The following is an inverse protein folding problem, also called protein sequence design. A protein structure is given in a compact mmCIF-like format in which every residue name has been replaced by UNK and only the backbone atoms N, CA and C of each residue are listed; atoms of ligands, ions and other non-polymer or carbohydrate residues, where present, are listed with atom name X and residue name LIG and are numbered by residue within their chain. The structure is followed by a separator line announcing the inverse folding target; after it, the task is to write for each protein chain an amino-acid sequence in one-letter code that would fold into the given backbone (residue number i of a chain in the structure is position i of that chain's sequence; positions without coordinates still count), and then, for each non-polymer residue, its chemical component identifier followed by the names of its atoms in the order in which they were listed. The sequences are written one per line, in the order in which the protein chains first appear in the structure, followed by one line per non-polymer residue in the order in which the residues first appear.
data_IF_736028483774
#
_entry.id   IF_736028483774
#
_cell.length_a   1.000
_cell.length_b   1.000
_cell.length_c   1.000
_cell.angle_alpha   90.00
_cell.angle_beta   90.00
_cell.angle_gamma   90.00
#
_symmetry.space_group_name_H-M   'P 1'
#
loop_
_entity.id
_entity.type
_entity.pdbx_description
1 polymer ?
#
# COMPACT_ATOMS: atom_id res chain seq x y z
N UNK A 1 19.07 18.45 -10.00
CA UNK A 1 20.42 16.93 -9.79
C UNK A 1 19.43 15.90 -9.57
N UNK A 2 20.11 14.29 -10.23
CA UNK A 2 19.06 13.69 -10.39
C UNK A 2 18.88 12.88 -9.21
N UNK A 3 18.14 12.23 -8.61
CA UNK A 3 17.23 11.55 -6.97
C UNK A 3 18.25 9.79 -7.52
N UNK A 4 19.26 10.24 -6.13
CA UNK A 4 19.52 8.83 -6.47
C UNK A 4 18.92 7.79 -5.36
N UNK A 5 18.08 8.35 -4.74
CA UNK A 5 16.94 7.19 -4.35
C UNK A 5 15.90 7.08 -5.27
N UNK A 6 15.66 7.74 -6.53
CA UNK A 6 14.38 7.20 -7.11
C UNK A 6 14.10 6.04 -7.19
N UNK A 7 14.67 5.10 -7.95
CA UNK A 7 14.54 3.52 -7.90
C UNK A 7 14.21 2.68 -6.54
N UNK A 8 15.20 3.21 -5.45
CA UNK A 8 14.98 2.63 -4.44
C UNK A 8 13.36 2.96 -3.76
N UNK A 9 12.79 4.06 -3.99
CA UNK A 9 11.37 4.27 -3.71
C UNK A 9 10.38 3.37 -4.50
N UNK A 10 10.86 3.59 -5.25
CA UNK A 10 9.85 2.87 -6.62
C UNK A 10 9.97 1.51 -6.56
N UNK A 11 10.96 0.77 -6.22
CA UNK A 11 10.95 -0.79 -5.79
C UNK A 11 10.30 -1.13 -4.66
N UNK A 12 10.20 0.22 -3.15
CA UNK A 12 9.30 0.08 -2.17
C UNK A 12 8.05 0.22 -2.35
N UNK A 13 7.47 1.05 -3.32
CA UNK A 13 5.88 1.52 -3.62
C UNK A 13 5.68 0.26 -4.88
N UNK A 14 6.38 -0.67 -4.98
CA UNK A 14 5.48 -1.38 -5.85
C UNK A 14 5.69 -2.76 -4.76
N UNK A 15 6.04 -2.55 -3.77
CA UNK A 15 6.39 -4.00 -2.70
C UNK A 15 7.51 -5.33 -3.32
N UNK A 16 8.53 -4.73 -3.81
CA UNK A 16 9.82 -5.11 -4.39
C UNK A 16 10.53 -5.06 -2.96
N UNK A 17 10.84 -5.49 -1.54
CA UNK A 17 11.03 -4.91 -0.93
C UNK A 17 12.56 -5.28 -0.46
N UNK A 18 12.71 -6.70 -1.62
CA UNK A 18 14.17 -6.98 -1.63
C UNK A 18 15.18 -5.91 -2.18
N UNK A 19 14.46 -6.06 -3.58
CA UNK A 19 15.36 -5.00 -4.60
C UNK A 19 15.48 -3.26 -3.81
N UNK A 20 14.51 -3.11 -2.77
CA UNK A 20 14.25 -1.70 -2.73
C UNK A 20 15.35 -1.69 -1.62
N UNK A 21 15.60 -2.60 -1.10
CA UNK A 21 16.69 -2.73 0.50
C UNK A 21 18.49 -2.28 -0.83
N UNK A 22 18.44 -3.59 -1.55
CA UNK A 22 19.38 -3.54 -2.31
C UNK A 22 19.85 -2.12 -3.17
N UNK A 23 19.11 -1.49 -3.84
CA UNK A 23 19.19 -0.51 -4.37
C UNK A 23 19.61 1.06 -3.26
N UNK A 24 18.64 0.69 -2.08
CA UNK A 24 18.88 2.25 -1.35
C UNK A 24 20.67 1.72 -0.33
N UNK A 25 21.14 0.98 -0.65
CA UNK A 25 21.88 0.33 0.44
C UNK A 25 22.85 0.73 -0.53
N UNK A 26 23.09 0.51 -2.09
CA UNK A 26 24.63 0.98 -2.98
C UNK A 26 23.91 2.60 -3.01
N UNK A 27 23.10 3.06 -3.11
CA UNK A 27 22.67 4.70 -2.96
C UNK A 27 23.82 5.42 -2.28
N UNK A 28 24.73 6.55 -2.61
CA UNK A 28 25.35 7.41 -1.85
C UNK A 28 24.96 8.67 -2.11
N UNK A 29 25.20 9.98 -1.39
CA UNK A 29 25.33 11.04 -1.43
C UNK A 29 26.03 12.00 -1.69
N UNK A 30 25.76 12.66 -3.12
CA UNK A 30 26.05 13.47 -3.92
C UNK A 30 26.61 14.93 -3.57
N UNK A 31 26.18 15.23 -2.20
CA UNK A 31 25.68 16.44 -1.42
C UNK A 31 26.89 16.27 -0.46
N UNK A 32 27.82 17.46 -0.46
CA UNK A 32 28.92 17.83 0.97
C UNK A 32 28.56 18.31 2.01
N UNK A 33 27.07 18.98 1.63
CA UNK A 33 26.64 19.80 2.83
C UNK A 33 26.07 18.93 4.21
N UNK A 34 26.81 19.00 5.45
CA UNK A 34 26.22 17.86 6.46
C UNK A 34 24.75 17.62 6.64
N UNK A 35 23.74 18.85 6.32
CA UNK A 35 22.51 19.21 6.34
C UNK A 35 21.62 18.12 5.60
N UNK A 36 22.15 17.96 4.00
CA UNK A 36 21.82 17.43 2.83
C UNK A 36 21.74 16.06 3.46
N UNK A 37 23.23 15.64 3.55
CA UNK A 37 23.46 14.42 3.58
C UNK A 37 23.26 13.82 5.06
N UNK A 38 22.94 14.65 6.21
CA UNK A 38 21.85 13.95 7.28
C UNK A 38 20.87 13.46 6.93
N UNK A 39 20.28 13.99 6.46
CA UNK A 39 18.77 14.12 5.69
C UNK A 39 18.65 12.95 4.41
N UNK A 40 19.87 13.11 3.85
CA UNK A 40 19.81 12.13 2.86
C UNK A 40 19.77 10.52 3.46
N UNK A 41 20.79 10.31 4.59
CA UNK A 41 20.77 9.12 5.51
C UNK A 41 20.09 8.65 6.17
N UNK A 42 19.23 9.86 6.80
CA UNK A 42 17.85 9.44 7.08
C UNK A 42 16.85 8.79 6.04
N UNK A 43 16.62 9.33 5.12
CA UNK A 43 15.91 9.42 4.30
C UNK A 43 16.10 7.58 3.79
N UNK A 44 17.23 7.27 3.33
CA UNK A 44 18.05 6.32 3.05
C UNK A 44 17.41 4.98 3.80
N UNK A 45 18.08 5.08 4.89
CA UNK A 45 17.21 4.43 6.31
C UNK A 45 16.04 4.24 6.52
N UNK A 46 15.27 5.06 6.22
CA UNK A 46 13.62 5.06 6.44
C UNK A 46 13.14 4.13 4.94
N UNK A 47 14.06 4.36 3.96
CA UNK A 47 13.19 3.57 3.15
C UNK A 47 13.72 1.74 2.96
N UNK A 48 14.81 1.73 3.80
CA UNK A 48 15.72 0.64 3.88
C UNK A 48 14.71 0.28 5.43
N UNK A 49 14.41 0.38 6.60
CA UNK A 49 13.50 -0.12 7.40
C UNK A 49 12.06 0.29 7.02
N UNK A 50 11.46 0.85 5.96
CA UNK A 50 9.84 0.46 5.59
C UNK A 50 10.16 -0.92 4.70
N UNK A 51 11.50 -1.09 4.20
CA UNK A 51 11.12 -1.84 3.18
C UNK A 51 11.16 -3.69 4.32
N UNK A 52 11.83 -3.67 5.23
CA UNK A 52 11.92 -4.55 6.08
C UNK A 52 10.93 -4.75 7.06
N UNK A 53 9.74 -3.74 7.31
CA UNK A 53 8.61 -3.93 8.06
C UNK A 53 7.55 -4.50 6.83
N UNK A 54 8.10 -4.43 5.26
CA UNK A 54 7.17 -5.16 4.62
C UNK A 54 7.55 -7.01 4.61
N UNK A 55 8.76 -6.74 4.68
CA UNK A 55 9.07 -7.86 5.00
C UNK A 55 8.84 -8.80 6.23
N UNK A 56 8.11 -8.39 6.81
CA UNK A 56 8.01 -8.66 8.38
C UNK A 56 8.94 -8.28 9.35
N UNK A 57 9.95 -8.03 9.57
CA UNK A 57 10.89 -7.62 10.25
C UNK A 57 10.52 -6.83 10.95
N UNK A 58 9.47 -6.61 11.88
CA UNK A 58 9.42 -5.75 12.96
C UNK A 58 10.04 -5.09 13.92
N UNK A 59 10.63 -6.50 14.84
CA UNK A 59 11.50 -6.49 16.10
C UNK A 59 13.18 -6.08 15.48
N UNK A 60 13.68 -6.22 14.49
CA UNK A 60 14.78 -5.62 13.88
C UNK A 60 14.71 -4.27 13.88
N UNK A 61 13.59 -3.51 12.95
CA UNK A 61 13.43 -2.15 12.81
C UNK A 61 13.04 -1.69 14.29
N UNK A 62 12.49 -1.98 15.35
CA UNK A 62 11.96 -1.64 16.22
C UNK A 62 13.67 -1.87 17.45
N UNK A 63 14.61 -2.16 16.91
CA UNK A 63 15.86 -2.23 17.77
C UNK A 63 16.70 -1.59 17.31
N UNK A 64 16.36 -1.12 15.57
CA UNK A 64 17.66 0.10 14.81
C UNK A 64 17.23 1.40 15.07
N UNK A 65 15.96 1.44 15.33
CA UNK A 65 15.38 3.11 15.64
C UNK A 65 15.36 3.09 16.73
N UNK A 66 15.69 2.72 18.15
CA UNK A 66 15.08 2.69 18.86
C UNK A 66 15.63 4.41 19.79
N UNK A 67 17.01 4.90 19.38
CA UNK A 67 17.66 5.97 19.69
C UNK A 67 17.58 6.88 18.61
N UNK A 68 16.69 6.55 17.51
CA UNK A 68 16.41 7.63 16.59
C UNK A 68 15.55 9.20 16.63
N UNK A 69 17.01 10.24 16.28
CA UNK A 69 16.04 11.62 16.72
C UNK A 69 15.60 12.29 15.56
N UNK A 70 16.01 11.99 14.32
CA UNK A 70 15.32 12.35 12.91
C UNK A 70 14.05 12.18 13.02
N UNK A 71 13.08 13.27 13.11
CA UNK A 71 11.76 13.33 12.57
C UNK A 71 11.07 12.24 11.53
N UNK A 72 11.45 12.08 10.21
CA UNK A 72 11.33 10.82 9.57
C UNK A 72 11.31 9.41 10.22
N UNK A 73 12.41 9.23 10.98
CA UNK A 73 13.04 8.06 11.64
C UNK A 73 12.47 7.62 13.01
N UNK A 74 11.55 8.54 13.93
CA UNK A 74 10.83 8.85 14.55
C UNK A 74 9.44 8.25 14.15
N UNK A 75 9.34 8.99 12.93
CA UNK A 75 7.93 7.98 12.33
C UNK A 75 7.46 6.80 11.61
N UNK A 76 8.94 6.40 11.58
CA UNK A 76 9.02 5.16 11.13
C UNK A 76 9.26 4.48 12.05
N UNK A 77 9.68 4.93 12.80
CA UNK A 77 9.43 4.26 14.61
C UNK A 77 8.32 3.73 14.96
N UNK A 78 7.30 5.07 15.12
CA UNK A 78 5.87 4.71 15.55
C UNK A 78 4.98 3.91 14.76
N UNK A 79 5.35 3.69 13.11
CA UNK A 79 4.81 3.14 12.25
C UNK A 79 5.31 1.53 12.45
N UNK A 80 6.28 1.29 12.71
CA UNK A 80 6.63 -0.01 13.26
C UNK A 80 5.98 -0.56 14.44
N UNK A 81 5.69 0.48 15.64
CA UNK A 81 4.75 -0.15 16.95
C UNK A 81 4.03 0.29 16.72
N UNK A 82 3.11 0.86 15.99
CA UNK A 82 1.62 0.55 15.49
C UNK A 82 1.50 -0.60 14.56
N UNK A 83 2.35 -1.46 14.03
CA UNK A 83 2.01 -2.36 13.50
C UNK A 83 2.18 -3.79 14.41
N UNK A 84 3.50 -3.32 15.43
CA UNK A 84 3.47 -4.94 16.05
C UNK A 84 2.58 -5.05 16.68
N UNK A 85 1.61 -3.56 17.24
CA UNK A 85 0.57 -3.76 18.01
C UNK A 85 -0.35 -4.09 17.61
N UNK A 86 -1.14 -4.18 16.46
CA UNK A 86 -2.23 -4.61 15.23
C UNK A 86 -1.66 -6.12 15.28
N UNK A 87 -0.66 -6.53 15.35
CA UNK A 87 -0.60 -7.91 15.65
C UNK A 87 -0.79 -8.82 16.28
N UNK A 88 -0.54 -7.88 18.12
CA UNK A 88 -0.92 -8.67 18.97
C UNK A 88 -1.98 -8.57 19.36
N UNK A 89 -2.34 -9.52 21.05
CA UNK A 89 -4.02 -9.59 21.28
C UNK A 89 -4.82 -8.81 21.66
N UNK A 90 -4.30 -7.56 22.46
CA UNK A 90 -4.56 -6.42 22.77
C UNK A 90 -4.82 -5.40 22.19
N UNK A 91 -6.14 -5.19 21.78
CA UNK A 91 -6.65 -4.17 20.71
C UNK A 91 -6.36 -2.55 21.05
N UNK A 92 -6.46 -2.61 21.97
CA UNK A 92 -6.03 -1.78 23.13
C UNK A 92 -4.89 -0.72 23.11
N UNK A 93 -3.73 -1.67 22.69
CA UNK A 93 -2.38 -1.37 22.68
C UNK A 93 -2.40 -0.85 21.00
N UNK A 94 -2.94 -1.37 20.15
CA UNK A 94 -3.29 -0.74 18.46
C UNK A 94 -3.85 0.38 19.10
N UNK A 95 -4.51 0.75 19.42
CA UNK A 95 -5.22 2.33 19.86
C UNK A 95 -4.40 3.72 19.95
N UNK A 96 -3.68 3.68 21.26
CA UNK A 96 -2.70 3.32 21.94
C UNK A 96 -1.64 4.13 20.75
N UNK A 97 -0.99 3.35 20.44
CA UNK A 97 0.20 3.65 19.10
C UNK A 97 -0.76 4.39 17.94
N UNK A 98 -1.81 4.19 17.68
CA UNK A 98 -2.56 4.77 16.55
C UNK A 98 -3.12 6.39 17.38
N UNK A 99 -2.77 6.40 18.22
CA UNK A 99 -3.31 8.12 18.85
C UNK A 99 -1.84 8.83 19.18
N UNK A 100 -0.71 8.16 19.11
CA UNK A 100 0.72 8.76 19.32
C UNK A 100 0.79 8.96 17.39
N UNK A 101 0.62 8.48 16.70
CA UNK A 101 0.97 8.66 15.21
C UNK A 101 0.23 9.84 14.90
N UNK A 102 -1.21 10.18 15.11
CA UNK A 102 -2.02 11.18 15.01
C UNK A 102 -1.42 12.43 15.46
N UNK A 103 -0.80 12.47 16.89
CA UNK A 103 -0.64 13.18 17.49
C UNK A 103 0.96 13.94 16.71
N UNK A 104 1.84 12.96 17.02
CA UNK A 104 2.72 13.13 15.89
C UNK A 104 2.59 14.07 14.52
N UNK A 105 1.22 13.98 14.31
CA UNK A 105 1.27 14.51 12.81
C UNK A 105 -0.04 15.67 13.07
N UNK A 106 0.37 16.20 14.05
CA UNK A 106 -0.75 17.54 14.39
C UNK A 106 0.50 18.73 14.24
N UNK A 107 1.12 18.75 13.88
CA UNK A 107 1.89 19.91 13.29
C UNK A 107 2.51 19.81 12.15
N UNK A 108 1.84 20.98 10.71
CA UNK A 108 1.73 20.92 10.02
C UNK A 108 3.39 21.29 9.76
N UNK A 109 4.47 20.48 9.05
CA UNK A 109 5.40 20.89 8.47
C UNK A 109 6.09 19.46 7.36
N UNK A 110 6.92 20.41 6.93
CA UNK A 110 7.89 19.67 5.61
C UNK A 110 8.18 18.41 6.22
N UNK A 111 8.96 18.40 6.79
CA UNK A 111 10.04 17.92 8.24
C UNK A 111 9.56 16.36 8.64
N UNK A 112 8.00 17.03 8.87
CA UNK A 112 7.22 15.77 9.65
C UNK A 112 6.14 15.08 8.72
N UNK A 113 6.40 15.54 7.58
CA UNK A 113 5.40 15.16 5.97
C UNK A 113 4.82 13.81 6.44
N UNK A 114 5.88 12.71 6.57
CA UNK A 114 6.27 11.03 7.14
C UNK A 114 5.54 10.96 8.51
N UNK A 115 5.41 11.59 9.33
CA UNK A 115 4.10 11.56 10.59
C UNK A 115 2.79 11.67 10.14
N UNK A 116 2.35 12.71 8.89
CA UNK A 116 1.29 12.68 8.88
C UNK A 116 0.59 11.02 7.28
N UNK A 117 1.62 10.87 6.83
CA UNK A 117 1.49 9.70 5.86
C UNK A 117 1.36 8.34 6.84
N UNK A 118 2.08 8.09 7.93
CA UNK A 118 1.91 7.02 8.64
C UNK A 118 0.67 7.22 9.17
N UNK A 119 0.50 8.40 9.86
CA UNK A 119 -0.70 8.57 10.79
C UNK A 119 -2.17 7.81 10.08
N UNK A 120 -2.50 9.25 8.55
CA UNK A 120 -3.38 8.61 7.75
C UNK A 120 -3.36 7.11 7.15
N UNK A 121 -2.21 6.74 6.95
CA UNK A 121 -2.27 5.01 6.95
C UNK A 121 -2.67 4.18 8.17
N UNK A 122 -2.15 4.47 9.13
CA UNK A 122 -3.03 4.18 10.20
C UNK A 122 -4.35 3.71 10.35
N UNK A 123 -4.70 5.27 10.06
CA UNK A 123 -6.66 5.58 10.16
C UNK A 123 -7.19 4.36 9.16
N UNK A 124 -6.33 4.47 7.75
CA UNK A 124 -6.95 3.86 6.82
C UNK A 124 -6.65 1.95 7.40
N UNK A 125 -5.90 1.93 8.06
CA UNK A 125 -5.74 0.34 8.07
C UNK A 125 -6.93 0.27 9.59
N UNK A 126 -7.52 1.08 10.59
CA UNK A 126 -8.40 0.89 11.27
C UNK A 126 -9.47 1.12 10.82
N UNK A 127 -9.72 1.74 9.52
CA UNK A 127 -10.88 1.78 8.88
C UNK A 127 -11.78 2.65 9.49
N UNK A 128 -11.08 3.80 9.59
CA UNK A 128 -11.21 5.40 9.98
C UNK A 128 -11.16 6.33 8.58
N UNK A 129 -12.22 5.67 7.62
CA UNK A 129 -11.49 6.48 6.88
C UNK A 129 -11.88 7.81 6.53
N UNK A 130 -12.87 8.80 7.25
CA UNK A 130 -13.07 9.69 7.23
C UNK A 130 -12.16 10.56 8.21
N UNK A 131 -11.47 10.56 9.24
CA UNK A 131 -10.49 10.93 10.02
C UNK A 131 -9.59 10.88 9.28
N UNK A 132 -9.04 9.80 8.45
CA UNK A 132 -7.67 9.64 7.79
C UNK A 132 -7.70 10.75 6.07
N UNK A 133 -9.27 11.00 5.97
CA UNK A 133 -9.15 11.81 4.44
C UNK A 133 -8.95 13.33 4.93
N UNK A 134 -9.88 13.16 6.54
CA UNK A 134 -9.70 15.09 7.18
C UNK A 134 -8.31 15.38 7.02
N UNK A 135 -7.59 14.59 8.21
CA UNK A 135 -6.07 14.59 8.08
C UNK A 135 -5.14 14.91 7.06
N UNK A 136 -5.48 13.75 5.84
CA UNK A 136 -4.35 13.96 4.72
C UNK A 136 -4.74 15.48 3.89
N UNK A 137 -5.85 15.84 3.86
CA UNK A 137 -6.58 17.25 3.17
C UNK A 137 -6.02 18.13 3.78
N UNK A 138 -6.09 18.48 5.22
CA UNK A 138 -5.58 19.00 5.91
C UNK A 138 -4.21 19.64 5.49
N UNK A 139 -3.18 18.70 5.65
CA UNK A 139 -1.92 18.69 5.73
C UNK A 139 -2.05 18.74 3.83
N UNK A 140 -2.19 18.60 2.95
CA UNK A 140 -2.28 18.78 1.63
C UNK A 140 -2.66 20.04 1.53
N UNK A 141 -3.42 21.02 2.32
CA UNK A 141 -4.13 22.69 2.14
C UNK A 141 -3.73 23.23 3.00
N UNK A 142 -2.45 23.13 3.82
CA UNK A 142 -1.32 23.88 4.49
C UNK A 142 -0.46 23.77 4.37
N UNK A 143 -0.03 22.59 3.77
CA UNK A 143 1.82 22.58 3.00
C UNK A 143 2.02 23.58 2.07
N UNK A 144 3.30 24.10 1.80
CA UNK A 144 3.43 25.08 1.04
C UNK A 144 3.62 24.30 -0.67
N UNK A 145 3.54 25.48 -1.31
CA UNK A 145 3.71 24.89 -2.98
C UNK A 145 4.91 23.57 -3.38
N UNK A 146 4.89 22.29 -3.67
CA UNK A 146 5.80 21.63 -3.94
C UNK A 146 6.86 22.01 -4.27
N UNK A 147 8.48 21.77 -4.07
CA UNK A 147 9.33 21.92 -4.78
C UNK A 147 9.86 20.62 -5.36
N UNK A 148 9.66 20.74 -6.61
CA UNK A 148 10.46 19.33 -7.78
C UNK A 148 11.15 18.43 -6.85
N UNK A 149 11.81 18.60 -5.71
CA UNK A 149 12.84 17.65 -5.26
C UNK A 149 12.19 16.93 -4.12
N UNK A 150 10.87 17.60 -3.50
CA UNK A 150 9.98 16.68 -2.72
C UNK A 150 8.45 16.62 -2.99
N UNK A 151 8.39 16.39 -4.17
CA UNK A 151 6.78 15.60 -4.57
C UNK A 151 6.79 14.64 -4.53
N UNK A 152 7.45 13.91 -4.25
CA UNK A 152 7.14 12.44 -3.83
C UNK A 152 6.53 12.39 -2.91
N UNK A 153 7.03 12.94 -1.68
CA UNK A 153 6.13 12.63 -0.35
C UNK A 153 4.87 13.04 -0.42
N UNK A 154 4.63 14.30 -1.35
CA UNK A 154 3.12 14.87 -1.74
C UNK A 154 2.31 13.60 -1.95
N UNK A 155 3.22 12.92 -3.59
CA UNK A 155 2.59 12.15 -4.16
C UNK A 155 2.31 10.65 -3.08
N UNK A 156 2.85 10.18 -2.27
CA UNK A 156 2.55 9.25 -1.25
C UNK A 156 1.31 9.75 -0.54
N UNK A 157 1.18 11.24 -0.14
CA UNK A 157 -0.08 11.92 1.00
C UNK A 157 -0.89 11.56 -0.02
N UNK A 158 -0.70 12.11 -1.26
CA UNK A 158 -2.27 11.94 -1.90
C UNK A 158 -2.83 10.57 -2.29
N UNK A 159 -1.77 9.86 -2.58
CA UNK A 159 -2.28 8.35 -2.97
C UNK A 159 -2.63 7.85 -1.69
N UNK A 160 -2.65 8.14 -0.41
CA UNK A 160 -3.59 7.60 0.66
C UNK A 160 -5.01 7.88 0.83
N UNK A 161 -4.88 9.80 0.38
CA UNK A 161 -6.65 10.32 -0.02
C UNK A 161 -6.94 9.41 -1.30
N UNK A 162 -6.22 9.13 -2.31
CA UNK A 162 -6.89 8.36 -3.68
C UNK A 162 -7.25 6.87 -2.72
N UNK A 163 -6.94 6.20 -2.39
CA UNK A 163 -7.05 5.12 -1.49
C UNK A 163 -8.34 5.32 -0.85
N UNK A 164 -8.48 6.13 0.34
CA UNK A 164 -9.81 6.62 1.09
C UNK A 164 -10.84 6.87 0.53
N UNK A 165 -10.66 7.61 -0.97
CA UNK A 165 -11.78 7.58 -1.24
C UNK A 165 -12.40 6.62 -2.16
N UNK A 166 -11.24 5.69 -2.64
CA UNK A 166 -11.91 4.23 -3.57
C UNK A 166 -12.61 3.93 -2.15
N UNK A 167 -12.14 3.56 -1.20
CA UNK A 167 -12.81 2.88 -0.24
C UNK A 167 -14.22 3.58 0.18
N UNK A 168 -14.22 4.97 0.36
CA UNK A 168 -15.86 5.53 0.29
C UNK A 168 -16.29 5.53 -1.03
N UNK A 169 -15.91 4.64 -2.26
CA UNK A 169 -16.74 4.52 -3.59
C UNK A 169 -16.70 5.89 -4.45
N UNK A 170 -15.96 6.89 -4.24
CA UNK A 170 -16.02 8.01 -4.60
C UNK A 170 -14.99 8.40 -5.44
N UNK A 171 -14.85 7.49 -6.78
CA UNK A 171 -13.95 7.17 -7.99
C UNK A 171 -13.65 8.72 -8.36
N UNK A 172 -15.39 9.35 -8.43
CA UNK A 172 -15.24 10.75 -9.15
C UNK A 172 -14.17 11.77 -8.68
N UNK A 173 -14.25 11.65 -7.37
CA UNK A 173 -12.97 12.73 -6.78
C UNK A 173 -11.50 11.74 -6.20
N UNK A 174 -11.16 10.72 -6.33
CA UNK A 174 -10.02 10.22 -7.13
C UNK A 174 -9.33 10.13 -8.17
N UNK A 175 -9.86 10.93 -9.04
CA UNK A 175 -9.50 11.33 -10.18
C UNK A 175 -8.91 12.47 -10.24
N UNK A 176 -9.69 13.23 -9.38
CA UNK A 176 -9.15 14.72 -9.04
C UNK A 176 -7.94 14.48 -8.78
N UNK A 177 -7.90 13.34 -7.68
CA UNK A 177 -6.92 13.68 -7.05
C UNK A 177 -5.34 12.91 -7.60
N UNK A 178 -5.70 11.81 -8.79
CA UNK A 178 -4.77 11.43 -9.35
C UNK A 178 -4.26 12.33 -10.20
N UNK A 179 -5.12 13.07 -10.86
CA UNK A 179 -5.00 14.51 -11.77
C UNK A 179 -3.85 15.29 -10.95
N UNK A 180 -4.02 15.43 -10.15
CA UNK A 180 -2.93 16.16 -9.08
C UNK A 180 -1.43 15.87 -8.97
N UNK A 181 -1.79 14.07 -8.57
CA UNK A 181 -0.64 13.50 -8.87
C UNK A 181 -0.11 13.53 -10.27
N UNK A 182 -0.12 13.56 -11.35
CA UNK A 182 0.14 13.92 -12.52
C UNK A 182 0.61 14.85 -13.05
N UNK A 183 0.16 16.21 -12.21
CA UNK A 183 0.93 17.09 -12.31
C UNK A 183 2.27 17.66 -11.42
N UNK A 184 2.10 16.98 -10.74
CA UNK A 184 3.80 16.75 -10.06
C UNK A 184 4.38 15.88 -10.44
N UNK A 185 4.27 14.28 -11.22
CA UNK A 185 4.84 13.77 -11.45
C UNK A 185 4.59 12.25 -12.05
N UNK A 186 4.13 12.46 -13.72
CA UNK A 186 3.93 11.79 -14.54
C UNK A 186 4.45 10.25 -14.53
N UNK A 187 5.58 10.44 -14.93
CA UNK A 187 6.92 9.15 -14.63
C UNK A 187 6.52 8.40 -13.04
N UNK A 188 6.29 8.84 -11.97
CA UNK A 188 6.15 8.29 -10.90
C UNK A 188 5.09 7.20 -10.88
N UNK A 189 6.04 6.03 -10.61
CA UNK A 189 5.64 4.60 -10.19
C UNK A 189 4.05 4.75 -9.27
N UNK A 190 4.11 5.68 -8.32
CA UNK A 190 3.19 5.25 -7.64
C UNK A 190 1.83 6.25 -7.95
N UNK A 191 1.69 7.48 -9.00
CA UNK A 191 0.95 7.81 -9.47
C UNK A 191 0.77 6.85 -11.00
N UNK A 192 1.46 6.57 -11.46
CA UNK A 192 0.62 5.88 -12.92
C UNK A 192 0.12 4.29 -11.86
N UNK A 193 0.33 3.85 -10.73
CA UNK A 193 -0.34 2.67 -10.19
C UNK A 193 -1.99 3.11 -9.51
N UNK A 194 -2.01 4.14 -9.14
CA UNK A 194 -3.02 4.67 -8.61
C UNK A 194 -3.99 5.57 -9.43
N UNK A 195 -3.62 6.29 -10.81
CA UNK A 195 -4.25 5.90 -11.68
C UNK A 195 -4.72 4.68 -12.14
N UNK A 196 -3.64 3.50 -12.32
CA UNK A 196 -4.51 2.49 -12.58
C UNK A 196 -5.69 1.92 -11.42
N UNK A 197 -5.35 1.57 -10.25
CA UNK A 197 -6.68 1.68 -9.57
C UNK A 197 -7.87 2.17 -9.44
N UNK A 198 -7.49 3.80 -9.91
CA UNK A 198 -9.07 4.35 -10.07
C UNK A 198 -9.56 4.15 -11.37
N UNK A 199 -8.67 3.37 -12.65
CA UNK A 199 -9.59 2.83 -13.84
C UNK A 199 -10.39 1.72 -13.45
N UNK A 200 -9.37 0.85 -12.65
CA UNK A 200 -9.83 -0.39 -12.05
C UNK A 200 -11.34 -0.08 -11.16
N UNK A 201 -11.89 0.98 -10.48
CA UNK A 201 -13.36 0.97 -9.56
C UNK A 201 -13.90 1.91 -10.54
N UNK A 202 -13.31 2.33 -11.79
CA UNK A 202 -14.36 3.17 -12.99
C UNK A 202 -14.95 1.90 -13.57
N UNK A 203 -14.38 1.21 -14.10
CA UNK A 203 -14.81 -0.21 -14.68
C UNK A 203 -15.54 -0.94 -13.83
N UNK A 204 -15.38 -0.80 -12.55
CA UNK A 204 -16.47 -1.45 -11.77
C UNK A 204 -17.70 -0.94 -11.65
N UNK A 205 -17.46 0.38 -11.79
CA UNK A 205 -19.26 1.34 -11.39
C UNK A 205 -19.73 1.18 -12.59
N UNK A 206 -19.21 1.77 -13.65
CA UNK A 206 -19.51 1.56 -15.04
C UNK A 206 -19.83 0.18 -15.93
N UNK A 207 -19.34 -0.92 -15.53
CA UNK A 207 -19.34 -1.74 -16.30
C UNK A 207 -18.19 -1.72 -18.01
N UNK A 208 -17.10 -0.72 -17.73
CA UNK A 208 -17.00 0.28 -18.87
C UNK A 208 -15.53 -0.91 -19.26
N UNK A 209 -15.65 -2.11 -20.20
CA UNK A 209 -14.42 -2.60 -20.94
C UNK A 209 -12.80 -1.76 -21.00
N UNK A 210 -12.70 -1.08 -21.80
CA UNK A 210 -12.26 0.71 -21.91
C UNK A 210 -11.66 0.94 -20.57
N UNK A 211 -12.11 1.50 -19.23
CA UNK A 211 -11.37 1.60 -18.23
C UNK A 211 -10.01 0.52 -17.27
N UNK A 212 -11.00 -0.63 -18.09
CA UNK A 212 -10.65 -2.02 -17.81
C UNK A 212 -8.90 -2.20 -18.18
N UNK A 213 -8.94 -1.88 -19.50
CA UNK A 213 -7.90 -1.90 -20.68
C UNK A 213 -7.43 -0.95 -20.23
N UNK A 214 -7.43 0.36 -19.73
CA UNK A 214 -6.63 1.23 -19.13
C UNK A 214 -5.80 1.06 -17.88
N UNK A 215 -6.61 0.15 -17.09
CA UNK A 215 -6.16 -0.17 -15.65
C UNK A 215 -4.71 -1.19 -15.59
N UNK A 216 -5.26 -2.34 -16.82
CA UNK A 216 -4.77 -3.20 -16.83
C UNK A 216 -3.16 -2.52 -17.87
N UNK A 217 -3.02 -1.84 -18.73
CA UNK A 217 -1.93 -1.12 -19.46
C UNK A 217 -1.24 -0.34 -18.09
N UNK A 218 -1.58 0.63 -17.27
CA UNK A 218 -1.06 0.59 -16.30
C UNK A 218 -0.14 -0.16 -15.59
N UNK A 219 -0.86 -0.98 -14.94
CA UNK A 219 -0.43 -2.19 -14.47
C UNK A 219 0.96 -2.50 -15.18
N UNK A 220 0.49 -2.90 -16.35
CA UNK A 220 1.62 -3.82 -17.13
C UNK A 220 3.22 -3.07 -17.46
N UNK A 221 2.97 -1.57 -17.84
CA UNK A 221 3.49 -0.05 -17.59
C UNK A 221 4.91 -0.56 -16.51
N UNK A 222 4.03 -0.57 -15.52
CA UNK A 222 4.98 -0.70 -13.98
C UNK A 222 5.67 -2.20 -13.91
N UNK A 223 5.02 -3.68 -14.56
CA UNK A 223 6.20 -4.54 -14.28
C UNK A 223 6.88 -4.63 -15.59
N UNK A 224 6.75 -3.96 -16.51
CA UNK A 224 7.69 -4.11 -17.93
C UNK A 224 9.08 -2.88 -16.83
N UNK A 225 8.86 -1.83 -16.70
CA UNK A 225 9.58 -1.00 -15.75
C UNK A 225 10.57 -1.33 -14.57
N UNK A 226 10.03 -1.85 -13.42
CA UNK A 226 10.45 -2.15 -12.58
C UNK A 226 10.38 -3.77 -11.92
N UNK A 227 9.85 -4.81 -12.95
CA UNK A 227 9.76 -6.04 -12.74
C UNK A 227 8.60 -6.29 -11.86
N UNK A 228 8.50 -8.03 -12.11
CA UNK A 228 6.97 -8.07 -11.55
C UNK A 228 6.67 -8.57 -10.34
N UNK A 229 6.46 -7.49 -9.50
CA UNK A 229 5.89 -7.49 -7.92
C UNK A 229 4.74 -8.49 -7.40
N UNK A 230 4.80 -8.87 -6.40
CA UNK A 230 3.25 -9.69 -5.87
C UNK A 230 2.31 -9.07 -6.03
N UNK A 231 2.44 -7.72 -5.62
CA UNK A 231 1.23 -6.46 -5.41
C UNK A 231 0.89 -6.43 -6.91
N UNK A 232 1.88 -6.13 -8.22
CA UNK A 232 1.35 -5.83 -9.27
C UNK A 232 0.86 -6.69 -10.28
N UNK A 233 0.74 -8.02 -9.96
CA UNK A 233 0.76 -8.98 -10.82
C UNK A 233 -0.71 -9.84 -9.97
N UNK A 234 -0.85 -9.17 -8.74
CA UNK A 234 -2.36 -9.13 -8.42
C UNK A 234 -3.42 -8.52 -9.01
N UNK A 235 -2.62 -6.79 -8.99
CA UNK A 235 -3.25 -6.12 -9.74
C UNK A 235 -3.88 -6.46 -11.30
N UNK A 236 -2.86 -7.01 -11.81
CA UNK A 236 -3.03 -7.57 -13.37
C UNK A 236 -4.04 -8.50 -13.05
N UNK A 237 -3.90 -9.03 -12.44
CA UNK A 237 -4.53 -10.41 -12.12
C UNK A 237 -6.19 -10.54 -11.84
N UNK A 238 -6.42 -9.52 -11.23
CA UNK A 238 -7.84 -9.08 -10.92
C UNK A 238 -8.24 -8.23 -11.74
N UNK A 239 -7.36 -8.00 -12.76
CA UNK A 239 -8.24 -6.56 -13.95
C UNK A 239 -8.39 -7.37 -14.90
N UNK A 240 -7.29 -8.67 -15.34
CA UNK A 240 -7.90 -9.45 -16.28
C UNK A 240 -9.13 -10.41 -15.84
N UNK A 241 -9.11 -10.88 -15.03
CA UNK A 241 -10.92 -11.69 -13.84
C UNK A 241 -11.84 -10.30 -14.57
N UNK A 242 -11.82 -9.28 -14.42
CA UNK A 242 -12.77 -8.09 -14.70
C UNK A 242 -12.85 -7.70 -16.29
N UNK A 243 -12.32 -8.15 -17.09
CA UNK A 243 -11.84 -8.49 -18.83
C UNK A 243 -12.29 -10.03 -19.03
N UNK A 244 -12.39 -10.74 -18.25
CA UNK A 244 -13.02 -12.46 -18.65
C UNK A 244 -11.89 -13.02 -19.04
N UNK A 245 -10.59 -12.78 -19.23
CA UNK A 245 -9.54 -13.66 -19.07
C UNK A 245 -9.20 -14.32 -18.62
N UNK A 246 -9.85 -15.73 -17.81
CA UNK A 246 -9.54 -16.24 -16.44
C UNK A 246 -8.44 -16.63 -16.69
N UNK A 247 -7.95 -17.56 -17.73
CA UNK A 247 -6.79 -18.19 -18.19
C UNK A 247 -5.48 -17.72 -17.95
N UNK A 248 -5.35 -15.71 -18.49
CA UNK A 248 -4.46 -14.98 -18.28
C UNK A 248 -3.98 -14.80 -16.87
N UNK A 249 -5.35 -14.27 -16.60
CA UNK A 249 -4.93 -13.91 -14.54
C UNK A 249 -4.88 -14.97 -13.84
N UNK A 250 -5.17 -16.37 -13.72
CA UNK A 250 -5.16 -17.68 -13.38
C UNK A 250 -3.23 -17.84 -13.58
N UNK A 251 -2.48 -16.93 -14.84
CA UNK A 251 -1.43 -17.44 -15.29
C UNK A 251 -0.43 -16.45 -14.11
N UNK A 252 -0.77 -14.93 -14.32
CA UNK A 252 -0.23 -14.04 -13.72
C UNK A 252 -0.48 -13.88 -12.07
N UNK A 253 -1.31 -14.36 -11.45
CA UNK A 253 -1.53 -14.98 -10.30
C UNK A 253 -0.72 -16.14 -9.69
N UNK A 254 -0.16 -17.31 -10.51
CA UNK A 254 0.12 -18.18 -10.38
C UNK A 254 1.78 -17.89 -10.46
N UNK A 255 2.47 -16.75 -11.05
CA UNK A 255 3.46 -16.07 -10.71
C UNK A 255 3.95 -15.07 -9.90
N UNK A 256 2.74 -14.31 -9.43
CA UNK A 256 2.54 -13.97 -7.80
C UNK A 256 2.76 -15.21 -6.43
N UNK A 257 2.11 -16.20 -6.82
CA UNK A 257 2.12 -17.25 -5.66
C UNK A 257 3.60 -18.10 -6.33
N UNK A 258 4.07 -17.88 -6.75
CA UNK A 258 5.81 -17.81 -7.05
C UNK A 258 6.64 -17.14 -6.35
N UNK A 259 6.53 -15.97 -6.30
CA UNK A 259 7.51 -14.61 -6.10
C UNK A 259 7.02 -14.71 -4.09
N UNK A 260 5.80 -15.40 -3.73
CA UNK A 260 5.11 -15.11 -2.74
C UNK A 260 4.05 -15.93 -1.97
N UNK A 261 4.80 -17.19 -1.21
CA UNK A 261 3.48 -18.26 -1.86
C UNK A 261 2.73 -18.43 -0.14
N UNK A 262 3.03 -17.50 0.75
CA UNK A 262 1.62 -17.13 1.74
C UNK A 262 1.21 -15.86 1.25
N UNK A 263 0.84 -15.70 1.11
CA UNK A 263 0.36 -13.59 0.13
C UNK A 263 -1.11 -14.32 0.32
N UNK A 264 -2.21 -13.90 1.20
CA UNK A 264 -3.31 -13.90 1.56
C UNK A 264 -4.19 -13.66 0.27
N UNK A 265 -3.89 -12.19 -0.28
CA UNK A 265 -4.30 -12.02 -1.39
C UNK A 265 -4.60 -12.62 -2.66
N UNK A 266 -3.70 -12.57 -3.09
CA UNK A 266 -2.90 -13.98 -4.36
C UNK A 266 -3.59 -15.57 -4.44
N UNK A 267 -3.81 -15.61 -2.98
CA UNK A 267 -4.71 -16.99 -2.86
C UNK A 267 -6.03 -16.94 -2.89
N UNK A 268 -6.73 -15.29 -2.43
CA UNK A 268 -7.91 -15.58 -2.25
C UNK A 268 -8.45 -14.96 -4.05
N UNK A 269 -8.06 -14.48 -4.65
CA UNK A 269 -7.53 -14.45 -5.86
C UNK A 269 -7.64 -15.49 -6.89
N UNK A 270 -7.12 -16.28 -6.70
CA UNK A 270 -6.93 -17.92 -7.43
C UNK A 270 -7.60 -18.42 -7.20
N UNK A 271 -8.35 -18.60 -5.61
CA UNK A 271 -9.63 -19.30 -5.48
C UNK A 271 -10.58 -18.60 -6.08
N UNK A 272 -10.99 -17.14 -6.52
CA UNK A 272 -12.27 -17.05 -7.25
C UNK A 272 -12.14 -17.30 -8.62
N UNK A 273 -10.83 -17.04 -9.28
CA UNK A 273 -10.13 -17.51 -10.96
C UNK A 273 -10.74 -19.06 -10.75
N UNK A 274 -10.17 -19.74 -10.17
CA UNK A 274 -10.40 -21.08 -10.08
C UNK A 274 -11.62 -21.77 -10.10
N UNK A 275 -12.79 -20.79 -9.05
CA UNK A 275 -13.85 -21.61 -9.07
C UNK A 275 -14.45 -21.00 -10.42
N UNK A 276 -14.45 -19.97 -11.14
CA UNK A 276 -14.63 -19.28 -12.44
C UNK A 276 -14.57 -20.64 -13.73
N UNK A 277 -13.18 -21.06 -13.45
CA UNK A 277 -12.79 -22.27 -14.93
C UNK A 277 -13.33 -23.12 -14.49
N UNK A 278 -13.80 -23.70 -12.99
CA UNK A 278 -14.39 -25.07 -12.82
C UNK A 278 -13.05 -25.94 -11.88
N UNK A 279 -12.17 -25.43 -11.57
CA UNK A 279 -10.68 -26.20 -11.16
C UNK A 279 -10.99 -26.11 -9.64
N UNK A 280 -10.10 -27.11 -9.11
CA UNK A 280 -10.38 -27.89 -8.18
C UNK A 280 -9.66 -26.43 -7.11
N UNK A 281 -10.31 -25.85 -6.08
CA UNK A 281 -9.84 -24.46 -5.25
C UNK A 281 -9.00 -25.07 -3.79
N UNK A 282 -9.63 -26.23 -3.23
CA UNK A 282 -9.83 -27.13 -2.29
C UNK A 282 -8.32 -26.30 -1.58
N UNK A 283 -7.16 -26.84 -2.32
CA UNK A 283 -5.78 -26.57 -1.63
C UNK A 283 -5.37 -24.98 -1.41
N UNK A 284 -5.50 -24.25 -2.57
CA UNK A 284 -5.75 -22.74 -1.99
C UNK A 284 -6.77 -22.27 -1.07
N UNK A 285 -7.68 -22.76 -0.48
CA UNK A 285 -9.00 -21.90 0.16
C UNK A 285 -8.24 -22.85 1.29
N UNK A 286 -8.09 -23.79 1.48
CA UNK A 286 -7.33 -24.04 2.77
C UNK A 286 -6.19 -23.41 3.67
N UNK A 287 -5.45 -22.89 2.60
CA UNK A 287 -3.97 -22.12 2.52
C UNK A 287 -4.76 -20.52 2.68
N UNK A 288 -5.26 -19.81 1.89
CA UNK A 288 -6.11 -18.52 2.51
C UNK A 288 -6.81 -18.64 3.61
N UNK A 289 -7.60 -19.52 3.90
CA UNK A 289 -8.14 -19.43 5.72
C UNK A 289 -7.39 -19.33 7.01
N UNK A 290 -6.02 -20.07 6.67
CA UNK A 290 -5.18 -20.10 7.28
C UNK A 290 -4.38 -18.82 7.61
N UNK A 291 -4.98 -17.87 6.78
CA UNK A 291 -3.98 -16.48 6.70
C UNK A 291 -4.68 -15.70 7.45
N UNK A 292 -3.70 -14.69 8.11
CA UNK A 292 -4.40 -13.89 8.58
C UNK A 292 -5.04 -12.55 7.59
N UNK A 293 -5.72 -12.71 6.51
CA UNK A 293 -5.82 -11.46 5.96
C UNK A 293 -7.40 -11.24 5.77
N UNK A 294 -7.95 -10.29 5.27
CA UNK A 294 -9.38 -9.54 5.09
C UNK A 294 -10.02 -10.20 4.88
N UNK A 295 -9.68 -11.57 3.50
CA UNK A 295 -10.28 -12.37 3.09
C UNK A 295 -10.57 -13.26 4.01
N UNK A 296 -10.08 -13.70 5.41
CA UNK A 296 -10.01 -14.89 6.07
C UNK A 296 -10.96 -14.22 6.84
N UNK A 297 -10.63 -12.90 7.88
CA UNK A 297 -11.93 -12.56 8.24
C UNK A 297 -13.21 -12.43 8.38
N UNK A 298 -13.60 -11.82 6.73
CA UNK A 298 -14.93 -12.01 5.80
C UNK A 298 -15.28 -13.10 6.10
N UNK A 299 -14.37 -14.25 5.47
CA UNK A 299 -15.21 -15.64 5.53
C UNK A 299 -15.49 -16.33 6.62
N UNK A 300 -14.50 -15.97 7.78
CA UNK A 300 -14.67 -16.92 9.14
C UNK A 300 -16.67 -15.78 8.97
N UNK A 301 -16.10 -14.24 9.11
CA UNK A 301 -17.32 -13.77 9.67
C UNK A 301 -19.03 -14.37 9.06
N UNK A 302 -18.85 -14.48 7.29
CA UNK A 302 -20.27 -15.02 6.75
C UNK A 302 -20.20 -16.71 6.86
N UNK A 303 -19.44 -17.34 7.52
CA UNK A 303 -19.47 -18.90 8.02
C UNK A 303 -20.15 -18.86 9.38
N UNK A 304 -19.82 -18.09 10.29
CA UNK A 304 -20.90 -17.59 11.92
C UNK A 304 -21.77 -17.22 11.23
N UNK A 305 -22.35 -16.07 10.59
CA UNK A 305 -23.64 -15.74 10.12
C UNK A 305 -24.41 -17.04 9.66
N UNK A 306 -23.45 -17.54 8.67
CA UNK A 306 -24.72 -18.60 8.05
C UNK A 306 -24.66 -19.99 8.90
N UNK A 307 -23.58 -20.18 10.15
CA UNK A 307 -24.15 -21.12 10.91
C UNK A 307 -25.43 -20.67 12.10
N UNK A 308 -25.65 -19.37 12.19
CA UNK A 308 -26.49 -18.97 13.19
C UNK A 308 -27.62 -18.88 12.58
N UNK A 309 -27.74 -18.34 11.09
CA UNK A 309 -28.92 -18.48 10.42
C UNK A 309 -29.33 -20.15 10.34
N UNK A 310 -29.08 -20.91 10.01
CA UNK A 310 -29.15 -22.07 9.79
C UNK A 310 -29.41 -22.95 10.99
N UNK A 311 -29.16 -22.36 12.60
CA UNK A 311 -30.04 -22.54 13.77
C UNK A 311 -30.79 -21.94 14.14
N UNK A 312 -31.03 -20.55 13.38
CA UNK A 312 -32.33 -19.97 13.41
C UNK A 312 -33.71 -20.61 12.63
N UNK A 313 -33.07 -21.15 11.30
CA UNK A 313 -34.01 -21.65 10.31
C UNK A 313 -34.79 -23.28 11.05
N UNK A 314 -34.05 -24.54 12.15
CA UNK A 314 -34.06 -25.26 12.37
C UNK A 314 -35.64 -25.12 13.48
N UNK A 315 -35.82 -23.77 13.74
CA UNK A 315 -37.16 -23.97 14.45
C UNK A 315 -38.29 -23.56 13.69
#
# INVERSE_FOLDING_TARGET
MPDELFDARNYLNIGSYNQAIAEASSAGCASHKGEDVANFEAEKTAIICRAQLGLGQVDLVLSQLKSATHPVLKSVSLWANFLSSTRGADPSAADVALNQLVANAEVVSLANIYGAIFATAALLNRNQVAEGLTLAKRWLADLPEPEQSRSFAYIELRSLVVEGLLRLNRADRAVEEVAAMEKLDDEAVLTILYMGLVYLAQGQLDNKEESYNSALASFKDIAMRYSNSTWVLNLIGVTQMCLGDFEASKNSLLEALSLRSDDGDTLSNLVAVCNQIGLDTQRYFAQASQQQSLYAHQYRAASDAFDVAVRDFKH
#
